data_IF_715522967240
#
_entry.id   IF_715522967240
#
_cell.length_a   1.000
_cell.length_b   1.000
_cell.length_c   1.000
_cell.angle_alpha   90.00
_cell.angle_beta   90.00
_cell.angle_gamma   90.00
#
_symmetry.space_group_name_H-M   'P 1'
#
loop_
_entity.id
_entity.type
_entity.pdbx_description
1 polymer ?
#
# COMPACT_ATOMS: atom_id res chain seq x y z
N UNK A 1 12.96 -8.63 -25.13
CA UNK A 1 14.04 -8.64 -24.36
C UNK A 1 13.55 -9.00 -22.99
N UNK A 2 13.51 -9.55 -21.92
CA UNK A 2 13.03 -9.67 -21.07
C UNK A 2 13.67 -8.47 -19.62
N UNK A 3 12.68 -7.78 -19.40
CA UNK A 3 12.79 -6.46 -18.27
C UNK A 3 13.71 -7.38 -16.93
N UNK A 4 14.92 -5.95 -16.79
CA UNK A 4 15.57 -6.50 -15.57
C UNK A 4 14.70 -6.56 -14.27
N UNK A 5 13.20 -5.85 -14.57
CA UNK A 5 12.45 -5.89 -13.15
C UNK A 5 11.10 -5.48 -13.28
N UNK A 6 9.82 -5.67 -13.03
CA UNK A 6 8.81 -5.59 -13.17
C UNK A 6 8.41 -5.07 -11.88
N UNK A 7 7.18 -3.88 -11.96
CA UNK A 7 6.38 -3.27 -11.59
C UNK A 7 5.16 -3.43 -11.72
N UNK A 8 4.07 -4.90 -11.06
CA UNK A 8 2.38 -5.42 -11.88
C UNK A 8 2.31 -4.59 -10.82
N UNK A 9 1.03 -3.45 -10.91
CA UNK A 9 0.13 -2.76 -10.71
C UNK A 9 -1.31 -2.11 -11.27
N UNK A 10 -2.16 -1.92 -10.38
CA UNK A 10 -3.61 -1.95 -10.73
C UNK A 10 -4.61 -1.79 -9.32
N UNK A 11 -5.54 -1.05 -9.76
CA UNK A 11 -6.48 -1.12 -8.02
C UNK A 11 -6.91 -2.39 -7.29
N UNK A 12 -7.41 -1.72 -6.64
CA UNK A 12 -8.11 -3.26 -5.98
C UNK A 12 -8.70 -4.19 -6.82
N UNK A 13 -8.65 -5.61 -6.32
CA UNK A 13 -9.88 -6.23 -7.05
C UNK A 13 -9.31 -6.35 -8.55
N UNK A 14 -8.64 -6.00 -8.98
CA UNK A 14 -8.18 -5.85 -10.51
C UNK A 14 -7.09 -7.01 -10.94
N UNK A 15 -6.92 -7.86 -10.32
CA UNK A 15 -6.40 -9.30 -10.51
C UNK A 15 -4.67 -9.02 -11.04
N UNK A 16 -4.11 -7.60 -10.41
CA UNK A 16 -2.77 -7.94 -10.62
C UNK A 16 -1.79 -9.08 -9.60
N UNK A 17 -2.21 -9.49 -8.49
CA UNK A 17 -1.62 -10.50 -7.81
C UNK A 17 -1.45 -11.88 -8.68
N UNK A 18 -2.43 -12.14 -9.09
CA UNK A 18 -2.89 -13.44 -9.77
C UNK A 18 -1.70 -13.15 -11.37
N UNK A 19 -2.08 -12.49 -11.97
CA UNK A 19 -1.42 -11.63 -13.24
C UNK A 19 0.63 -11.93 -13.11
N UNK A 20 0.60 -11.54 -11.36
CA UNK A 20 2.34 -11.48 -10.95
C UNK A 20 2.75 -12.73 -11.19
N UNK A 21 1.73 -13.53 -10.38
CA UNK A 21 2.51 -14.93 -9.76
C UNK A 21 2.59 -15.74 -11.23
N UNK A 22 1.71 -16.06 -12.16
CA UNK A 22 1.21 -16.38 -13.43
C UNK A 22 3.08 -15.70 -13.94
N UNK A 23 3.34 -15.15 -14.00
CA UNK A 23 4.30 -14.14 -14.66
C UNK A 23 5.05 -14.30 -14.12
N UNK A 24 5.79 -14.67 -12.59
CA UNK A 24 7.01 -15.19 -12.12
C UNK A 24 7.48 -16.78 -12.67
N UNK A 25 5.68 -17.49 -12.34
CA UNK A 25 6.34 -18.79 -13.07
C UNK A 25 6.52 -18.94 -14.29
N UNK A 26 6.31 -17.97 -15.08
CA UNK A 26 7.15 -18.23 -16.40
C UNK A 26 8.12 -17.78 -16.79
N UNK A 27 8.71 -16.60 -15.90
CA UNK A 27 10.32 -15.52 -15.92
C UNK A 27 11.09 -16.15 -15.22
N UNK A 28 10.79 -17.18 -14.15
CA UNK A 28 11.82 -17.42 -13.28
C UNK A 28 11.55 -16.12 -12.12
N UNK A 29 10.84 -15.56 -11.69
CA UNK A 29 10.34 -14.21 -10.86
C UNK A 29 10.89 -14.73 -9.45
N UNK A 30 10.82 -13.29 -8.87
CA UNK A 30 10.40 -13.06 -6.96
C UNK A 30 9.31 -12.23 -7.10
N UNK A 31 8.47 -12.67 -6.74
CA UNK A 31 7.34 -11.33 -5.65
C UNK A 31 7.67 -10.74 -4.50
N UNK A 32 7.77 -9.68 -4.86
CA UNK A 32 8.02 -8.26 -3.77
C UNK A 32 6.72 -7.58 -3.30
N UNK A 33 6.40 -7.54 -2.20
CA UNK A 33 5.10 -6.71 -1.85
C UNK A 33 5.18 -4.80 -1.66
N UNK A 34 4.26 -4.47 -3.04
CA UNK A 34 4.16 -2.93 -2.84
C UNK A 34 2.84 -2.58 -2.34
N UNK A 35 2.49 -3.11 -1.12
CA UNK A 35 1.20 -2.83 -0.83
C UNK A 35 1.70 -2.59 0.93
N UNK A 36 1.24 -1.37 1.31
CA UNK A 36 1.49 -0.78 2.41
C UNK A 36 0.59 -1.12 3.66
N UNK A 37 -0.42 -2.24 3.39
CA UNK A 37 -1.06 -3.05 4.36
C UNK A 37 -0.94 -4.43 4.83
N UNK A 38 -0.71 -5.00 3.09
CA UNK A 38 -0.07 -6.12 3.09
C UNK A 38 1.12 -6.76 3.84
N UNK A 39 1.87 -5.79 3.94
CA UNK A 39 3.23 -5.93 5.14
C UNK A 39 2.86 -6.10 6.27
N UNK A 40 1.93 -6.33 6.83
CA UNK A 40 1.47 -6.63 8.01
C UNK A 40 1.03 -7.55 8.38
N UNK A 41 1.00 -8.52 9.47
CA UNK A 41 0.85 -9.90 9.58
C UNK A 41 0.05 -10.05 10.87
N UNK A 42 -1.41 -11.14 10.39
CA UNK A 42 -2.20 -11.05 11.15
C UNK A 42 -3.85 -10.08 10.48
N UNK A 43 -3.72 -9.90 9.91
CA UNK A 43 -5.08 -9.05 8.74
C UNK A 43 -4.46 -9.27 7.24
N UNK A 44 -4.09 -10.98 6.96
CA UNK A 44 -4.11 -11.39 5.36
C UNK A 44 -5.52 -11.20 4.64
N UNK A 45 -6.56 -11.67 5.66
CA UNK A 45 -7.93 -11.84 5.00
C UNK A 45 -8.43 -10.15 4.62
N UNK A 46 -8.19 -9.33 6.26
CA UNK A 46 -8.61 -8.14 5.72
C UNK A 46 -7.50 -6.89 4.56
N UNK A 47 -7.03 -7.38 4.54
CA UNK A 47 -5.77 -6.95 3.39
C UNK A 47 -6.02 -7.62 1.80
N UNK A 48 -6.68 -8.46 1.77
CA UNK A 48 -6.76 -9.34 0.58
C UNK A 48 -5.22 -9.87 0.12
N UNK A 49 -4.24 -10.28 1.37
CA UNK A 49 -2.46 -10.67 1.01
C UNK A 49 -2.93 -12.22 0.17
N UNK A 50 -1.91 -12.57 -0.57
CA UNK A 50 -1.83 -13.90 -0.99
C UNK A 50 -1.67 -14.93 -0.17
N UNK A 51 -1.45 -14.31 1.12
CA UNK A 51 -1.36 -15.40 2.10
C UNK A 51 -2.93 -15.24 2.86
N UNK A 52 -3.58 -15.07 2.80
CA UNK A 52 -5.51 -14.83 3.35
C UNK A 52 -5.57 -16.51 3.34
N UNK A 53 -5.54 -17.06 4.11
CA UNK A 53 -6.09 -18.57 4.31
C UNK A 53 -5.32 -19.66 4.55
N UNK A 54 -4.13 -19.47 4.00
CA UNK A 54 -2.73 -19.72 4.23
C UNK A 54 -1.90 -19.66 5.27
N UNK A 55 -0.97 -20.87 5.45
CA UNK A 55 0.31 -20.19 5.94
C UNK A 55 1.37 -19.63 5.33
N UNK A 56 1.71 -18.64 6.40
CA UNK A 56 2.32 -17.51 6.21
C UNK A 56 4.02 -18.18 5.46
N UNK A 57 4.32 -18.63 4.12
CA UNK A 57 5.26 -18.95 4.32
C UNK A 57 6.24 -18.15 3.06
N UNK A 58 7.73 -18.42 2.70
CA UNK A 58 8.11 -18.13 1.61
C UNK A 58 7.99 -17.94 0.21
N UNK A 59 6.98 -19.27 -0.19
CA UNK A 59 6.89 -19.72 -1.11
C UNK A 59 5.42 -19.77 -1.30
N UNK A 60 4.74 -19.66 -2.90
CA UNK A 60 3.80 -20.42 -2.83
C UNK A 60 3.59 -20.29 -4.64
N UNK A 61 3.10 -22.29 -4.63
CA UNK A 61 3.15 -22.38 -5.98
C UNK A 61 4.87 -22.85 -6.49
N UNK A 62 5.45 -22.83 -5.46
CA UNK A 62 7.26 -22.78 -6.07
C UNK A 62 7.76 -21.52 -6.33
N UNK A 63 6.86 -20.18 -6.50
CA UNK A 63 7.41 -19.15 -6.33
C UNK A 63 7.43 -18.31 -5.21
N UNK A 64 8.86 -17.59 -4.84
CA UNK A 64 9.00 -16.96 -3.58
C UNK A 64 7.98 -15.34 -3.80
N UNK A 65 8.08 -15.22 -2.79
CA UNK A 65 7.05 -14.03 -1.99
C UNK A 65 8.31 -13.46 -1.04
N UNK A 66 8.28 -12.08 -0.91
CA UNK A 66 9.23 -11.38 -0.34
C UNK A 66 8.01 -9.78 0.19
N UNK A 67 8.83 -9.80 1.29
CA UNK A 67 7.78 -8.47 2.06
C UNK A 67 6.40 -8.37 2.62
N UNK A 68 5.96 -9.66 2.78
CA UNK A 68 4.41 -9.73 2.81
C UNK A 68 4.05 -9.88 4.26
N UNK A 69 3.55 -9.65 5.07
CA UNK A 69 3.38 -10.30 6.50
C UNK A 69 4.09 -9.90 7.21
N UNK A 70 5.95 -9.36 7.44
CA UNK A 70 6.80 -9.26 7.95
C UNK A 70 6.76 -8.66 9.41
N UNK A 71 5.51 -7.39 9.26
CA UNK A 71 5.50 -6.77 10.23
C UNK A 71 4.53 -7.33 11.48
N UNK A 72 4.51 -6.65 12.81
CA UNK A 72 3.16 -6.75 13.37
C UNK A 72 2.80 -5.89 13.76
N UNK A 73 1.45 -6.40 14.24
CA UNK A 73 0.51 -4.85 14.30
C UNK A 73 1.18 -3.94 15.09
N UNK A 74 2.00 -4.09 16.05
CA UNK A 74 3.00 -3.23 16.85
C UNK A 74 3.97 -2.57 16.07
N UNK A 75 4.51 -2.57 15.06
CA UNK A 75 5.26 -2.08 14.78
C UNK A 75 4.90 -1.07 13.65
N UNK A 76 5.51 -0.51 13.44
CA UNK A 76 5.50 1.41 12.32
C UNK A 76 6.84 1.03 10.83
N UNK A 77 6.67 1.19 9.44
CA UNK A 77 7.49 1.66 8.84
C UNK A 77 7.21 2.73 7.95
N UNK A 78 7.93 3.48 7.98
CA UNK A 78 8.52 4.37 6.77
C UNK A 78 8.50 3.99 5.70
N UNK A 79 8.02 5.20 4.70
CA UNK A 79 8.77 5.08 3.13
C UNK A 79 10.53 4.91 3.15
N UNK A 80 11.06 5.34 3.88
CA UNK A 80 12.51 5.00 3.27
C UNK A 80 12.68 3.62 4.23
N UNK A 81 12.35 3.25 5.34
CA UNK A 81 12.64 1.83 5.38
C UNK A 81 11.98 0.98 4.30
N UNK A 82 10.58 0.96 3.96
CA UNK A 82 10.55 -0.04 2.91
C UNK A 82 11.07 0.37 1.80
N UNK A 83 11.88 1.18 1.34
CA UNK A 83 12.73 1.59 -0.15
C UNK A 83 14.04 0.86 0.61
N UNK A 84 14.41 0.70 1.59
CA UNK A 84 15.97 -0.20 1.98
C UNK A 84 15.19 -1.64 2.44
N UNK A 85 14.07 -2.40 2.26
CA UNK A 85 13.80 -3.66 2.63
C UNK A 85 13.57 -3.82 1.10
N UNK A 86 13.06 -3.24 0.21
CA UNK A 86 12.82 -3.40 -1.42
C UNK A 86 14.16 -3.66 -2.22
N UNK A 87 14.97 -2.77 -1.78
CA UNK A 87 16.58 -2.90 -2.34
C UNK A 87 16.99 -4.12 -1.78
N UNK A 88 16.76 -4.15 -0.44
CA UNK A 88 17.73 -5.82 0.27
C UNK A 88 17.10 -6.86 -0.92
N UNK A 89 15.66 -7.25 -0.78
CA UNK A 89 15.23 -8.11 -1.80
C UNK A 89 15.28 -7.66 -3.32
N UNK A 90 15.45 -6.62 -3.98
CA UNK A 90 15.72 -6.89 -5.35
C UNK A 90 17.38 -7.02 -5.86
N UNK A 91 17.98 -6.83 -4.92
CA UNK A 91 19.78 -6.95 -4.78
C UNK A 91 19.61 -8.98 -4.47
N UNK A 92 18.84 -9.34 -3.51
CA UNK A 92 18.78 -11.15 -3.45
C UNK A 92 18.04 -11.80 -4.51
N UNK A 93 17.10 -11.08 -5.44
CA UNK A 93 16.70 -11.46 -6.43
C UNK A 93 17.94 -11.85 -7.21
N UNK A 94 18.54 -10.75 -7.84
CA UNK A 94 19.30 -10.64 -8.64
C UNK A 94 20.31 -11.56 -8.54
N UNK A 95 21.06 -11.57 -7.49
CA UNK A 95 21.89 -12.45 -7.18
C UNK A 95 21.73 -14.18 -7.50
N UNK A 96 20.60 -14.43 -7.14
CA UNK A 96 19.98 -15.57 -7.49
C UNK A 96 19.35 -16.25 -8.55
N UNK A 97 19.72 -14.99 -10.03
CA UNK A 97 19.48 -15.20 -11.09
C UNK A 97 18.19 -15.21 -11.22
N UNK A 98 17.49 -13.95 -10.17
CA UNK A 98 15.66 -13.86 -10.63
C UNK A 98 15.30 -12.95 -11.04
N UNK A 99 14.27 -12.91 -11.40
CA UNK A 99 13.60 -11.61 -11.84
C UNK A 99 12.75 -10.96 -10.77
N UNK A 100 12.75 -9.53 -10.70
CA UNK A 100 12.42 -9.05 -9.40
C UNK A 100 10.89 -8.51 -10.17
N UNK A 101 9.49 -8.94 -9.02
CA UNK A 101 9.04 -8.69 -9.72
C UNK A 101 7.54 -7.70 -8.27
N UNK A 102 7.13 -6.20 -8.24
CA UNK A 102 6.96 -5.63 -7.28
C UNK A 102 5.55 -5.88 -7.81
N UNK A 103 5.09 -6.15 -6.68
CA UNK A 103 3.61 -6.28 -6.82
C UNK A 103 2.71 -5.35 -5.79
N UNK A 104 1.92 -3.97 -6.22
CA UNK A 104 1.06 -3.52 -5.32
C UNK A 104 -0.02 -2.64 -5.66
N UNK A 105 -0.84 -1.40 -4.62
CA UNK A 105 -1.67 -0.92 -5.49
C UNK A 105 -1.38 0.56 -4.54
N UNK A 106 -0.31 0.65 -3.63
CA UNK A 106 -0.20 1.98 -2.68
C UNK A 106 0.81 2.48 -3.82
N UNK A 107 0.18 3.98 -4.40
CA UNK A 107 0.70 4.79 -5.60
C UNK A 107 2.41 5.38 -4.90
N UNK A 108 2.02 5.38 -3.49
CA UNK A 108 3.08 6.27 -2.82
C UNK A 108 4.61 5.39 -2.89
N UNK A 109 4.36 4.07 -2.60
CA UNK A 109 5.16 3.01 -2.80
C UNK A 109 6.20 2.47 -3.81
N UNK A 110 5.28 2.82 -4.91
CA UNK A 110 5.18 2.54 -6.48
C UNK A 110 6.36 3.65 -6.95
N UNK A 111 5.55 5.02 -6.54
CA UNK A 111 6.65 6.42 -6.93
C UNK A 111 7.95 6.46 -6.28
N UNK A 112 8.07 5.77 -5.06
CA UNK A 112 8.98 5.67 -4.49
C UNK A 112 10.05 4.82 -4.97
N UNK A 113 9.68 3.55 -5.11
CA UNK A 113 10.51 2.59 -5.95
C UNK A 113 11.13 3.17 -7.65
N UNK A 114 10.42 4.25 -7.94
CA UNK A 114 10.54 4.23 -9.31
C UNK A 114 12.05 5.70 -9.25
N UNK A 115 11.07 6.90 -8.50
CA UNK A 115 11.90 8.05 -8.51
C UNK A 115 12.38 8.13 -6.98
N UNK A 116 12.43 7.69 -6.26
CA UNK A 116 12.94 7.51 -4.79
C UNK A 116 12.13 8.67 -3.93
N UNK A 117 12.45 9.44 -2.74
CA UNK A 117 12.37 9.59 -2.24
C UNK A 117 12.93 11.13 -1.73
N UNK A 118 12.66 12.49 -1.59
CA UNK A 118 13.74 13.41 -1.19
C UNK A 118 13.69 13.17 0.38
N UNK A 119 15.00 13.20 0.20
CA UNK A 119 15.37 13.36 1.90
C UNK A 119 15.17 13.86 2.85
N UNK A 120 14.47 13.61 4.03
CA UNK A 120 13.83 13.96 5.09
C UNK A 120 14.20 14.39 6.21
N UNK A 121 14.70 15.39 7.03
CA UNK A 121 15.18 15.13 8.35
C UNK A 121 15.25 14.35 9.26
N UNK A 122 15.67 13.86 10.25
CA UNK A 122 15.43 13.40 11.31
C UNK A 122 14.75 14.57 11.98
N UNK A 123 13.53 13.75 13.10
CA UNK A 123 12.48 14.51 13.99
C UNK A 123 12.38 13.76 15.14
N UNK A 124 13.06 14.59 16.20
CA UNK A 124 13.23 13.92 17.61
C UNK A 124 11.76 13.93 18.20
N UNK A 125 11.60 12.82 18.90
CA UNK A 125 10.24 12.53 19.89
C UNK A 125 9.62 13.57 20.60
N UNK A 126 10.31 14.66 20.67
CA UNK A 126 9.34 15.93 21.38
C UNK A 126 8.86 16.67 20.34
N UNK A 127 9.78 17.28 19.26
CA UNK A 127 8.93 18.11 18.31
C UNK A 127 7.70 16.89 17.57
N UNK A 128 7.50 15.79 17.23
CA UNK A 128 6.56 14.54 17.07
C UNK A 128 5.37 15.04 18.25
N UNK A 129 5.75 14.82 19.11
CA UNK A 129 4.87 14.46 20.38
C UNK A 129 4.19 16.15 20.10
N UNK A 130 4.48 17.23 20.24
CA UNK A 130 4.29 18.90 20.63
C UNK A 130 3.14 18.72 18.96
N UNK A 131 3.74 18.13 17.90
CA UNK A 131 3.01 18.43 16.77
C UNK A 131 1.53 17.40 16.37
N UNK A 132 1.55 16.32 17.35
CA UNK A 132 0.41 15.42 17.50
C UNK A 132 -0.66 16.16 18.46
N UNK A 133 0.47 16.45 19.16
CA UNK A 133 -1.09 17.03 20.70
C UNK A 133 -1.62 18.01 19.98
N UNK A 134 -0.96 19.20 19.09
CA UNK A 134 -1.42 20.25 18.76
C UNK A 134 -2.54 20.12 17.69
N UNK A 135 -1.91 19.44 16.41
CA UNK A 135 -3.09 18.79 15.83
C UNK A 135 -4.19 17.93 16.19
N UNK A 136 -4.73 17.37 17.63
CA UNK A 136 -5.63 16.54 18.18
C UNK A 136 -6.36 17.64 19.00
N UNK A 137 -6.02 18.51 19.70
CA UNK A 137 -6.22 19.48 20.50
C UNK A 137 -6.88 20.25 19.46
N UNK A 138 -5.94 21.21 18.75
CA UNK A 138 -6.84 22.43 17.86
C UNK A 138 -6.11 21.97 16.73
N UNK A 139 -7.08 21.98 15.50
CA UNK A 139 -5.90 21.62 13.97
C UNK A 139 -6.26 22.96 13.30
N UNK A 140 -7.06 23.75 13.95
CA UNK A 140 -7.13 24.91 12.80
C UNK A 140 -5.98 26.34 13.48
N UNK A 141 -5.47 26.01 14.57
CA UNK A 141 -4.25 26.62 15.29
C UNK A 141 -3.27 26.29 14.56
N UNK A 142 -3.07 24.76 14.38
CA UNK A 142 -1.98 23.82 13.89
C UNK A 142 -1.63 24.57 11.99
N UNK A 143 -3.13 24.20 11.76
CA UNK A 143 -2.90 24.71 10.52
C UNK A 143 -2.30 26.07 10.00
N UNK A 144 -2.81 27.10 10.85
CA UNK A 144 -2.66 28.68 10.74
C UNK A 144 -1.25 28.92 11.06
N UNK A 145 0.03 27.74 11.43
CA UNK A 145 1.12 27.70 11.64
C UNK A 145 1.88 27.48 10.29
N UNK A 146 1.65 26.52 9.43
CA UNK A 146 2.00 25.74 8.28
C UNK A 146 1.76 27.31 6.95
N UNK A 147 2.48 27.36 6.06
CA UNK A 147 2.45 28.72 4.95
C UNK A 147 1.57 28.56 4.54
N UNK A 148 1.26 29.67 3.35
CA UNK A 148 -0.53 29.52 3.24
C UNK A 148 -0.65 29.06 1.67
N UNK A 149 0.60 28.38 1.41
CA UNK A 149 0.55 27.16 -0.28
C UNK A 149 -0.03 26.19 0.74
N UNK A 150 0.12 25.50 1.52
CA UNK A 150 -0.45 24.30 2.17
C UNK A 150 -1.34 23.80 2.23
N UNK A 151 -1.64 22.70 1.49
CA UNK A 151 -3.29 22.82 1.02
C UNK A 151 -3.34 21.64 1.48
N UNK A 152 -2.83 20.54 2.58
CA UNK A 152 -3.61 19.79 3.29
C UNK A 152 -4.17 19.98 3.91
N UNK A 153 -5.45 19.27 4.20
CA UNK A 153 -6.37 19.49 5.58
C UNK A 153 -6.46 18.31 6.00
N UNK A 154 -5.68 17.25 5.66
CA UNK A 154 -5.41 16.16 6.46
C UNK A 154 -4.78 15.82 7.93
N UNK A 155 -5.38 16.11 9.17
CA UNK A 155 -4.88 16.09 10.12
C UNK A 155 -3.31 15.12 10.21
N UNK A 156 -3.25 14.17 9.69
CA UNK A 156 -1.37 13.45 9.42
C UNK A 156 -0.78 14.06 8.61
N UNK A 157 -1.17 14.52 7.89
CA UNK A 157 -0.26 15.78 7.01
C UNK A 157 -0.03 16.83 7.63
N UNK A 158 -0.90 17.48 7.99
CA UNK A 158 -0.34 18.83 9.06
C UNK A 158 0.27 18.40 10.26
N UNK A 159 0.30 17.27 10.61
CA UNK A 159 1.45 16.69 11.89
C UNK A 159 2.79 16.79 11.34
N UNK A 160 2.63 15.70 10.23
CA UNK A 160 4.01 15.66 9.33
C UNK A 160 4.54 17.11 9.01
N UNK A 161 3.96 18.02 8.86
CA UNK A 161 4.14 19.01 8.31
C UNK A 161 4.91 20.16 9.82
N UNK A 162 4.75 20.15 10.63
CA UNK A 162 4.51 20.47 12.08
C UNK A 162 5.66 19.99 12.65
N UNK A 163 5.79 18.62 12.51
CA UNK A 163 6.86 17.84 13.35
C UNK A 163 8.50 18.20 12.23
N UNK A 164 8.63 18.58 11.39
CA UNK A 164 9.72 19.05 10.71
C UNK A 164 9.96 20.23 10.88
N UNK A 165 9.12 21.22 10.86
CA UNK A 165 9.25 22.21 11.43
C UNK A 165 9.35 22.77 12.67
N UNK A 166 8.99 22.44 13.94
CA UNK A 166 9.55 22.16 14.86
C UNK A 166 10.69 21.55 15.38
N UNK A 167 11.26 20.45 14.52
CA UNK A 167 12.46 19.90 14.83
C UNK A 167 13.54 20.50 13.93
N UNK A 168 13.36 21.45 13.15
CA UNK A 168 13.95 21.92 11.93
C UNK A 168 13.94 23.63 11.81
N UNK A 169 13.42 24.03 12.00
CA UNK A 169 12.52 25.88 11.92
C UNK A 169 12.46 25.92 10.54
N UNK A 170 12.23 24.63 9.26
CA UNK A 170 12.30 25.02 8.33
C UNK A 170 10.71 24.44 7.76
N UNK A 171 10.12 24.60 6.82
CA UNK A 171 8.88 24.23 6.24
C UNK A 171 9.16 22.87 5.86
N UNK A 172 8.39 21.99 5.16
CA UNK A 172 8.31 20.94 4.51
C UNK A 172 8.68 20.88 3.04
N UNK A 173 7.87 21.81 2.74
CA UNK A 173 8.12 22.08 0.91
C UNK A 173 9.96 22.37 0.98
N UNK A 174 10.67 22.80 1.96
CA UNK A 174 12.39 23.05 1.89
C UNK A 174 12.91 21.33 1.33
N UNK A 175 12.35 20.58 2.25
CA UNK A 175 12.78 19.68 1.55
C UNK A 175 12.34 18.57 0.70
N UNK A 176 11.26 18.91 0.24
CA UNK A 176 10.52 18.06 -1.12
C UNK A 176 10.75 18.68 -1.96
N UNK A 177 11.61 20.08 -2.44
CA UNK A 177 12.14 20.82 -3.53
C UNK A 177 13.43 19.56 -3.86
N UNK A 178 14.05 19.29 -2.88
CA UNK A 178 15.22 18.56 -3.12
C UNK A 178 15.41 17.20 -3.88
N UNK A 179 16.50 16.86 -4.49
CA UNK A 179 16.55 15.88 -5.26
C UNK A 179 16.59 14.26 -4.64
N UNK A 180 15.51 14.11 -5.01
CA UNK A 180 15.06 12.42 -4.84
C UNK A 180 16.18 11.50 -4.75
N UNK A 181 16.16 10.84 -3.94
CA UNK A 181 17.34 9.75 -3.87
C UNK A 181 16.63 8.69 -3.38
N UNK A 182 17.53 7.25 -3.68
CA UNK A 182 16.83 6.25 -3.07
C UNK A 182 15.88 5.24 -4.03
N UNK A 183 16.29 5.86 -5.04
CA UNK A 183 15.32 4.47 -6.35
C UNK A 183 15.68 3.62 -6.47
N UNK A 184 14.95 2.31 -6.00
CA UNK A 184 15.49 1.02 -6.33
C UNK A 184 15.44 0.75 -7.89
N UNK A 185 14.30 0.73 -8.40
CA UNK A 185 13.79 0.01 -10.09
C UNK A 185 13.21 1.27 -11.33
N UNK A 186 14.64 2.22 -11.22
CA UNK A 186 14.21 3.70 -12.14
C UNK A 186 13.70 2.66 -13.84
N UNK A 187 14.30 1.87 -13.98
CA UNK A 187 14.38 1.23 -15.46
C UNK A 187 13.07 0.15 -15.45
N UNK A 188 12.83 -0.57 -14.15
CA UNK A 188 11.34 -1.61 -14.46
C UNK A 188 10.46 -1.53 -15.31
N UNK A 189 10.14 -2.66 -16.02
CA UNK A 189 8.84 -2.42 -16.78
C UNK A 189 7.61 -2.12 -15.86
N UNK A 190 6.90 -1.12 -16.23
CA UNK A 190 5.25 -1.19 -15.61
C UNK A 190 4.37 -1.50 -16.64
N UNK A 191 3.74 -2.33 -15.68
CA UNK A 191 2.38 -2.76 -16.29
C UNK A 191 1.22 -2.68 -15.05
N UNK A 192 0.41 -2.17 -15.68
CA UNK A 192 -1.29 -1.44 -15.10
C UNK A 192 -1.95 -2.43 -15.56
N UNK A 193 -2.83 -2.91 -14.72
CA UNK A 193 -3.87 -3.80 -14.48
C UNK A 193 -5.02 -2.93 -14.58
N UNK A 194 -5.91 -2.52 -15.47
CA UNK A 194 -7.04 -1.21 -15.56
C UNK A 194 -8.27 -2.31 -15.76
N UNK A 195 -9.29 -2.82 -15.21
CA UNK A 195 -10.12 -3.47 -15.59
C UNK A 195 -11.09 -1.84 -15.71
N UNK A 196 -12.37 -2.54 -16.32
CA UNK A 196 -13.43 -1.61 -15.83
C UNK A 196 -13.92 -1.40 -14.76
N UNK A 197 -14.64 -0.60 -14.64
CA UNK A 197 -14.89 -0.10 -13.32
C UNK A 197 -16.42 -0.61 -12.58
N UNK A 198 -16.97 -1.20 -13.34
CA UNK A 198 -18.74 -2.25 -13.22
C UNK A 198 -17.50 -3.52 -12.52
N UNK A 199 -16.49 -4.21 -13.56
CA UNK A 199 -15.94 -5.38 -13.20
C UNK A 199 -15.50 -5.30 -11.97
N UNK A 200 -14.51 -4.02 -11.44
CA UNK A 200 -14.19 -4.35 -10.28
C UNK A 200 -15.40 -4.00 -9.43
N UNK A 201 -16.64 -3.42 -9.04
CA UNK A 201 -17.52 -3.27 -8.39
C UNK A 201 -18.06 -4.46 -7.82
N UNK A 202 -18.46 -5.35 -9.05
CA UNK A 202 -18.88 -6.77 -8.83
C UNK A 202 -17.54 -7.44 -8.01
N UNK A 203 -16.03 -7.54 -9.01
CA UNK A 203 -15.34 -8.10 -7.71
C UNK A 203 -15.27 -7.74 -6.43
N UNK A 204 -15.37 -6.50 -6.04
CA UNK A 204 -15.68 -6.17 -4.67
C UNK A 204 -16.21 -6.62 -4.11
N UNK A 205 -17.70 -6.36 -4.42
CA UNK A 205 -18.46 -7.09 -4.01
C UNK A 205 -18.57 -8.55 -3.47
N UNK A 206 -18.20 -9.43 -4.34
CA UNK A 206 -18.47 -11.00 -4.11
C UNK A 206 -17.25 -10.72 -3.32
N UNK A 207 -16.20 -10.43 -3.05
CA UNK A 207 -14.56 -10.39 -2.30
C UNK A 207 -14.72 -10.38 -1.06
N UNK A 208 -15.77 -9.10 -0.53
CA UNK A 208 -15.72 -9.04 0.73
C UNK A 208 -16.53 -10.27 1.75
N UNK A 209 -17.57 -10.69 1.12
CA UNK A 209 -18.12 -11.75 1.76
C UNK A 209 -17.36 -13.41 2.20
N UNK A 210 -15.93 -13.31 1.01
CA UNK A 210 -14.87 -14.38 1.11
C UNK A 210 -14.20 -13.98 2.17
N UNK A 211 -13.72 -13.14 2.46
CA UNK A 211 -12.91 -12.29 3.46
C UNK A 211 -13.56 -12.46 4.55
N UNK A 212 -14.88 -12.24 4.95
CA UNK A 212 -15.49 -12.51 6.19
C UNK A 212 -14.99 -13.91 6.23
N UNK A 213 -15.59 -14.75 5.58
CA UNK A 213 -16.01 -15.77 6.02
C UNK A 213 -14.80 -17.15 5.79
N UNK A 214 -13.38 -15.81 5.66
CA UNK A 214 -11.96 -16.33 5.20
C UNK A 214 -11.60 -16.09 6.96
N UNK A 215 -12.27 -15.39 8.05
CA UNK A 215 -11.66 -15.15 9.12
C UNK A 215 -11.31 -13.76 9.45
N UNK A 216 -11.58 -12.43 8.64
CA UNK A 216 -11.18 -11.28 8.80
C UNK A 216 -12.16 -10.75 10.02
N UNK A 217 -13.33 -11.26 10.93
CA UNK A 217 -13.31 -11.16 11.82
C UNK A 217 -12.72 -11.18 13.02
N UNK A 218 -12.04 -12.52 13.16
CA UNK A 218 -10.77 -12.68 14.30
C UNK A 218 -9.77 -11.95 13.75
N UNK A 219 -9.50 -11.55 13.07
CA UNK A 219 -8.47 -10.38 12.25
C UNK A 219 -8.38 -9.02 13.23
N UNK A 220 -10.02 -8.54 13.09
CA UNK A 220 -10.68 -7.06 13.38
C UNK A 220 -10.23 -6.96 14.96
N UNK A 221 -10.92 -8.21 15.47
CA UNK A 221 -10.56 -8.42 17.43
C UNK A 221 -8.96 -8.40 17.48
N UNK A 222 -7.85 -9.03 17.03
CA UNK A 222 -6.68 -8.61 17.23
C UNK A 222 -6.05 -7.28 17.09
N UNK A 223 -6.91 -6.75 15.76
CA UNK A 223 -6.87 -5.12 15.38
C UNK A 223 -6.94 -4.37 16.84
N UNK A 224 -8.44 -5.02 17.15
CA UNK A 224 -9.09 -3.93 18.81
C UNK A 224 -8.11 -4.01 19.98
N UNK A 225 -7.18 -5.67 19.89
CA UNK A 225 -6.29 -5.83 20.98
C UNK A 225 -5.06 -5.38 20.97
N UNK A 226 -4.71 -5.09 19.83
CA UNK A 226 -3.66 -3.82 19.51
C UNK A 226 -3.42 -2.91 19.68
N UNK A 227 -2.30 -2.17 19.35
CA UNK A 227 -2.21 -0.60 19.18
C UNK A 227 -2.24 -0.18 17.60
N UNK A 228 -2.47 -0.89 16.96
CA UNK A 228 -2.88 -0.58 15.46
C UNK A 228 -3.69 0.51 15.16
N UNK A 229 -3.76 1.32 14.40
CA UNK A 229 -4.59 2.70 13.86
C UNK A 229 -5.71 1.70 12.50
N UNK A 230 -6.74 1.33 12.92
CA UNK A 230 -7.80 0.79 12.51
C UNK A 230 -8.00 1.53 11.03
N UNK A 231 -7.55 2.72 10.77
CA UNK A 231 -8.03 3.43 10.06
C UNK A 231 -7.30 3.36 8.67
N UNK A 232 -5.83 2.77 8.93
CA UNK A 232 -4.97 2.09 7.91
C UNK A 232 -5.51 1.62 6.68
N UNK A 233 -6.29 0.20 7.33
CA UNK A 233 -7.10 -1.07 6.39
C UNK A 233 -8.32 -0.61 6.32
N UNK A 234 -8.75 -0.17 4.93
CA UNK A 234 -10.44 -0.45 4.47
C UNK A 234 -10.99 -2.10 5.31
N UNK A 235 -11.89 -1.84 5.93
CA UNK A 235 -11.93 -3.27 6.33
C UNK A 235 -12.18 -3.45 7.74
N UNK A 236 -10.74 -3.20 8.35
CA UNK A 236 -10.43 -3.02 9.81
C UNK A 236 -11.55 -2.10 10.53
N UNK A 237 -11.72 -0.86 9.88
CA UNK A 237 -12.03 0.35 10.74
C UNK A 237 -13.48 -0.01 10.55
N UNK A 238 -14.44 -0.50 9.85
CA UNK A 238 -15.99 -1.18 9.37
C UNK A 238 -16.04 -2.56 10.41
N UNK A 239 -15.12 -3.12 10.50
CA UNK A 239 -15.41 -4.70 11.29
C UNK A 239 -15.07 -4.43 12.66
N UNK A 240 -14.40 -3.17 12.98
CA UNK A 240 -13.63 -2.74 14.49
C UNK A 240 -15.11 -2.34 14.96
N UNK A 241 -15.53 -1.19 14.27
CA UNK A 241 -17.21 -0.44 14.60
C UNK A 241 -18.07 -1.57 14.78
N UNK A 242 -18.04 -2.69 14.22
CA UNK A 242 -19.20 -3.72 14.54
C UNK A 242 -18.91 -4.69 15.33
N UNK A 243 -17.62 -4.80 15.85
CA UNK A 243 -17.26 -5.26 16.92
C UNK A 243 -17.32 -4.39 18.41
N UNK A 244 -17.50 -3.60 18.47
CA UNK A 244 -17.92 -2.38 19.26
C UNK A 244 -19.46 -2.80 19.28
N UNK A 245 -20.35 -2.86 18.73
CA UNK A 245 -21.85 -2.62 18.18
C UNK A 245 -22.17 -1.35 17.88
N UNK A 246 -21.10 -0.41 17.21
CA UNK A 246 -21.50 0.52 16.63
C UNK A 246 -22.48 0.70 15.19
N UNK A 247 -22.19 -0.45 14.77
CA UNK A 247 -23.19 -0.93 13.98
C UNK A 247 -23.60 -2.25 13.61
N UNK A 248 -24.59 -2.32 12.57
CA UNK A 248 -25.14 -3.76 12.33
C UNK A 248 -24.30 -3.97 11.57
N UNK A 249 -24.35 -5.79 11.07
CA UNK A 249 -23.58 -6.48 10.06
C UNK A 249 -23.42 -5.86 8.63
N UNK A 250 -24.92 -5.99 8.30
CA UNK A 250 -25.04 -5.38 6.57
C UNK A 250 -24.95 -4.26 6.85
N UNK A 251 -25.11 -2.85 7.57
CA UNK A 251 -24.35 -1.80 7.68
C UNK A 251 -22.97 -1.92 7.68
N UNK A 252 -22.10 -2.51 8.22
CA UNK A 252 -20.51 -2.55 8.33
C UNK A 252 -20.39 -3.55 6.96
N UNK A 253 -20.83 -4.47 6.23
CA UNK A 253 -20.79 -4.67 4.85
C UNK A 253 -21.00 -3.76 3.83
N UNK A 254 -22.07 -3.18 4.22
CA UNK A 254 -22.43 -1.95 2.82
C UNK A 254 -21.37 -0.75 3.10
N UNK A 255 -20.63 -0.64 4.12
CA UNK A 255 -19.98 0.25 4.58
C UNK A 255 -18.49 0.12 3.60
N UNK A 256 -18.08 -1.15 4.27
CA UNK A 256 -16.93 -2.02 3.89
C UNK A 256 -16.73 -1.52 2.14
N UNK A 257 -18.06 -2.32 1.56
CA UNK A 257 -17.86 -2.12 0.01
C UNK A 257 -17.49 -0.49 -0.28
N UNK A 258 -18.86 0.31 -0.10
CA UNK A 258 -18.38 1.57 -0.59
C UNK A 258 -16.96 1.91 -0.46
N UNK A 259 -16.57 1.88 0.74
CA UNK A 259 -15.03 2.58 1.45
C UNK A 259 -13.81 1.70 0.28
N UNK A 260 -14.40 0.28 -0.05
CA UNK A 260 -13.29 -0.03 -1.24
C UNK A 260 -13.61 0.07 -2.13
N UNK A 261 -14.87 0.98 -3.31
CA UNK A 261 -14.92 1.19 -4.20
C UNK A 261 -14.73 2.82 -4.31
N UNK A 262 -14.63 3.43 -3.34
CA UNK A 262 -13.78 4.50 -3.32
C UNK A 262 -12.05 4.56 -3.30
N UNK A 263 -11.89 3.66 -2.38
CA UNK A 263 -10.06 3.63 -2.84
C UNK A 263 -9.78 3.01 -4.25
N UNK A 264 -10.68 2.03 -4.92
CA UNK A 264 -10.76 2.07 -6.39
C UNK A 264 -10.57 2.81 -6.67
N UNK A 265 -11.80 3.86 -6.92
CA UNK A 265 -11.44 4.90 -7.39
C UNK A 265 -10.69 6.24 -7.64
N UNK A 266 -9.75 6.07 -6.52
CA UNK A 266 -8.72 7.17 -6.21
C UNK A 266 -7.58 6.47 -6.60
N UNK A 267 -7.50 4.71 -6.40
CA UNK A 267 -5.97 4.41 -6.91
C UNK A 267 -6.22 4.73 -8.69
N UNK A 268 -7.66 4.16 -9.28
CA UNK A 268 -7.25 4.68 -10.57
C UNK A 268 -7.27 6.42 -11.23
N UNK A 269 -7.77 7.42 -10.27
CA UNK A 269 -7.03 8.15 -10.29
C UNK A 269 -5.74 8.71 -10.33
N UNK A 270 -5.18 8.03 -9.26
CA UNK A 270 -3.63 8.23 -9.36
C UNK A 270 -2.77 7.45 -10.44
N UNK A 271 -3.26 6.42 -10.86
CA UNK A 271 -2.75 5.40 -12.18
C UNK A 271 -2.76 6.31 -13.49
N UNK A 272 -3.84 7.21 -13.38
CA UNK A 272 -3.76 8.46 -14.72
C UNK A 272 -3.19 9.29 -14.32
N UNK A 273 -2.73 10.06 -13.70
CA UNK A 273 -2.34 10.97 -13.44
C UNK A 273 -0.72 10.72 -13.19
N UNK A 274 -0.49 10.36 -12.18
CA UNK A 274 1.01 9.88 -11.49
C UNK A 274 1.45 9.13 -11.92
N UNK A 275 1.09 7.60 -12.59
CA UNK A 275 2.04 6.86 -13.55
C UNK A 275 1.82 6.49 -14.80
N UNK A 276 3.50 6.11 -15.45
CA UNK A 276 3.60 5.96 -16.97
C UNK A 276 3.41 4.68 -17.07
N UNK A 277 3.06 3.84 -17.06
CA UNK A 277 2.48 2.65 -17.73
C UNK A 277 3.50 2.44 -18.90
N UNK A 278 4.61 1.47 -19.08
CA UNK A 278 4.52 0.65 -20.46
C UNK A 278 3.44 -0.07 -20.86
N UNK A 279 3.33 -0.77 -20.46
CA UNK A 279 1.99 -2.05 -20.97
C UNK A 279 0.55 -1.47 -19.73
N UNK A 280 -0.45 -1.81 -20.66
CA UNK A 280 -1.63 -1.02 -19.85
C UNK A 280 -2.41 -2.38 -20.72
N UNK A 281 -3.13 -3.52 -19.22
CA UNK A 281 -4.08 -4.24 -19.66
C UNK A 281 -5.45 -3.59 -19.52
N UNK A 282 -6.62 -3.57 -20.05
CA UNK A 282 -7.96 -2.89 -20.00
C UNK A 282 -8.81 -4.72 -19.65
N UNK A 283 -8.54 -5.60 -18.87
CA UNK A 283 -9.13 -6.87 -18.40
C UNK A 283 -8.20 -6.82 -17.42
N UNK A 284 -9.24 -7.94 -16.80
CA UNK A 284 -8.42 -8.76 -15.08
C UNK A 284 -7.38 -9.52 -15.52
N UNK A 285 -6.76 -9.28 -14.24
CA UNK A 285 -5.19 -9.86 -14.45
C UNK A 285 -5.27 -11.44 -14.41
N UNK A 286 -6.66 -12.31 -14.17
CA UNK A 286 -6.75 -13.48 -14.03
C UNK A 286 -6.81 -13.94 -15.16
N UNK A 287 -7.89 -12.75 -16.63
CA UNK A 287 -7.84 -13.32 -17.67
C UNK A 287 -6.74 -12.61 -18.56
N UNK A 288 -5.91 -12.09 -18.22
CA UNK A 288 -4.76 -11.24 -19.09
C UNK A 288 -3.74 -12.38 -19.76
N UNK A 289 -3.23 -12.31 -20.79
CA UNK A 289 -2.50 -13.02 -21.46
C UNK A 289 -1.11 -12.34 -21.23
N UNK A 290 -0.21 -13.40 -20.14
CA UNK A 290 0.90 -12.80 -19.40
C UNK A 290 2.23 -12.85 -20.66
N UNK A 291 1.99 -13.18 -21.96
CA UNK A 291 2.49 -13.31 -23.20
C UNK A 291 2.91 -11.43 -23.48
N UNK A 292 1.36 -10.71 -23.29
CA UNK A 292 1.91 -9.47 -24.17
C UNK A 292 2.70 -8.45 -22.80
N UNK A 293 3.53 -9.23 -21.78
CA UNK A 293 4.55 -8.09 -21.20
C UNK A 293 6.19 -9.11 -21.22
N UNK A 294 6.53 -10.42 -21.88
CA UNK A 294 7.48 -11.05 -21.79
C UNK A 294 7.99 -11.08 -23.52
#
# INVERSE_FOLDING_TARGET
MTASAYIITGPTASGKSDFAHRLAQKINGVIINCDSVQIYRGIENISASPFANREITDFIDGVPYRLFSILSLDEQISVADYLNLARREYDAALKLGKIPIFVGGTGYYINALINGISPMPDVDIDSRTRARELVVNDLDTARKMLPPDFKATDPQRVARALEVFFATGKHLTAFQDLPRVGAVVPSACRVLIAPDTDVLRERIASRIPQMLSGGALSEAEKIIASNWDESRAIGAAQLCAYLRGEKTHDACIADWINKTNQYAKRQRTWFRTQFKPHITINRTGNDADIDLVV
#
